data_IF_567289657999
#
_entry.id   IF_567289657999
#
_cell.length_a   1.000
_cell.length_b   1.000
_cell.length_c   1.000
_cell.angle_alpha   90.00
_cell.angle_beta   90.00
_cell.angle_gamma   90.00
#
_symmetry.space_group_name_H-M   'P 1'
#
loop_
_entity.id
_entity.type
_entity.pdbx_description
1 polymer ?
#
# COMPACT_ATOMS: atom_id res chain seq x y z
N UNK A 1 0.48 -25.17 33.04
CA UNK A 1 -0.31 -26.13 32.37
C UNK A 1 -1.25 -25.05 31.05
N UNK A 2 -0.35 -25.52 30.11
CA UNK A 2 -1.00 -24.85 28.64
C UNK A 2 -2.09 -26.02 27.90
N UNK A 3 -2.91 -25.66 27.95
CA UNK A 3 -4.19 -27.45 27.49
C UNK A 3 -3.57 -26.38 25.84
N UNK A 4 -3.38 -27.60 25.01
CA UNK A 4 -3.20 -27.98 23.67
C UNK A 4 -4.46 -27.38 23.23
N UNK A 5 -4.89 -26.22 22.16
CA UNK A 5 -6.09 -26.24 21.46
C UNK A 5 -6.30 -26.99 20.55
N UNK A 6 -7.08 -27.91 20.87
CA UNK A 6 -7.81 -28.79 19.81
C UNK A 6 -8.58 -28.03 19.20
N UNK A 7 -8.41 -27.35 17.69
CA UNK A 7 -9.16 -26.60 17.04
C UNK A 7 -8.10 -27.20 15.70
N UNK A 8 -8.39 -27.70 15.08
CA UNK A 8 -8.41 -27.89 13.16
C UNK A 8 -8.68 -26.60 12.93
N UNK A 9 -8.16 -25.77 12.15
CA UNK A 9 -7.95 -24.40 11.73
C UNK A 9 -9.31 -24.81 10.39
N UNK A 10 -10.18 -24.83 10.98
CA UNK A 10 -11.70 -24.97 10.21
C UNK A 10 -11.40 -23.59 9.18
N UNK A 11 -11.14 -23.33 8.55
CA UNK A 11 -11.19 -22.26 6.99
C UNK A 11 -13.33 -21.87 6.84
N UNK A 12 -14.23 -22.73 7.64
CA UNK A 12 -15.30 -22.71 7.57
C UNK A 12 -15.92 -21.99 9.25
N UNK A 13 -15.53 -21.48 9.63
CA UNK A 13 -15.64 -20.62 11.04
C UNK A 13 -16.52 -19.31 10.11
N UNK A 14 -17.72 -19.00 10.88
CA UNK A 14 -18.53 -17.99 10.36
C UNK A 14 -17.67 -16.59 10.31
N UNK A 15 -16.65 -16.16 11.18
CA UNK A 15 -16.18 -15.43 10.77
C UNK A 15 -15.10 -14.96 9.91
N UNK A 16 -14.69 -16.35 9.77
CA UNK A 16 -13.75 -16.30 8.40
C UNK A 16 -14.39 -15.97 7.26
N UNK A 17 -15.27 -17.17 7.20
CA UNK A 17 -16.35 -16.85 6.18
C UNK A 17 -16.85 -15.46 5.67
N UNK A 18 -17.45 -14.86 6.60
CA UNK A 18 -17.72 -13.28 6.25
C UNK A 18 -16.90 -12.33 6.18
N UNK A 19 -15.75 -12.05 6.77
CA UNK A 19 -14.38 -11.35 6.44
C UNK A 19 -14.61 -12.20 4.68
N UNK A 20 -14.18 -13.25 4.40
CA UNK A 20 -13.59 -13.75 2.77
C UNK A 20 -14.83 -13.31 1.95
N UNK A 21 -16.43 -12.97 2.39
CA UNK A 21 -17.20 -12.42 1.74
C UNK A 21 -17.35 -10.84 1.36
N UNK A 22 -16.79 -10.04 2.37
CA UNK A 22 -16.48 -8.69 2.41
C UNK A 22 -15.41 -8.48 1.72
N UNK A 23 -14.40 -9.06 1.37
CA UNK A 23 -12.89 -9.11 0.55
C UNK A 23 -13.11 -9.05 -0.94
N UNK A 24 -14.29 -10.36 -0.73
CA UNK A 24 -14.47 -10.70 -2.45
C UNK A 24 -15.61 -9.79 -3.00
N UNK A 25 -16.31 -9.09 -2.04
CA UNK A 25 -17.57 -8.16 -2.56
C UNK A 25 -16.92 -6.55 -2.50
N UNK A 26 -15.64 -6.46 -1.87
CA UNK A 26 -15.15 -5.00 -2.39
C UNK A 26 -14.10 -4.99 -3.55
N UNK A 27 -13.80 -6.25 -3.97
CA UNK A 27 -13.11 -6.66 -4.93
C UNK A 27 -13.89 -6.76 -6.14
N UNK A 28 -15.28 -7.18 -6.10
CA UNK A 28 -16.44 -7.05 -7.31
C UNK A 28 -16.64 -5.60 -7.16
N UNK A 29 -16.81 -4.70 -6.21
CA UNK A 29 -16.95 -3.46 -6.40
C UNK A 29 -16.50 -2.59 -6.99
N UNK A 30 -14.88 -3.34 -6.83
CA UNK A 30 -13.85 -1.90 -7.47
C UNK A 30 -13.94 -2.18 -9.10
N UNK A 31 -13.97 -3.69 -9.23
CA UNK A 31 -13.91 -4.15 -10.68
C UNK A 31 -15.25 -3.17 -11.21
N UNK A 32 -16.21 -3.30 -10.85
CA UNK A 32 -17.86 -2.34 -11.14
C UNK A 32 -17.28 -1.18 -11.61
N UNK A 33 -16.92 -1.02 -10.60
CA UNK A 33 -16.34 0.48 -10.91
C UNK A 33 -15.48 1.52 -11.92
N UNK A 34 -14.55 0.65 -11.83
CA UNK A 34 -13.26 0.57 -12.99
C UNK A 34 -14.26 0.64 -14.51
N UNK A 35 -14.70 -0.30 -14.33
CA UNK A 35 -16.13 -0.68 -15.93
C UNK A 35 -16.48 0.28 -16.16
N UNK A 36 -17.01 1.14 -14.84
CA UNK A 36 -18.45 2.36 -15.17
C UNK A 36 -17.35 3.44 -15.65
N UNK A 37 -16.04 3.25 -14.74
CA UNK A 37 -15.09 4.47 -15.57
C UNK A 37 -14.83 4.65 -16.36
N UNK A 38 -14.49 3.35 -17.32
CA UNK A 38 -14.17 2.99 -19.00
C UNK A 38 -15.46 3.32 -19.72
N UNK A 39 -16.89 3.08 -19.52
CA UNK A 39 -17.89 3.58 -20.20
C UNK A 39 -18.12 4.86 -20.66
N UNK A 40 -18.38 5.18 -21.92
CA UNK A 40 -18.75 6.47 -21.98
C UNK A 40 -20.07 6.86 -21.48
N UNK A 41 -21.06 5.76 -21.20
CA UNK A 41 -22.13 6.22 -21.01
C UNK A 41 -22.79 5.42 -20.27
N UNK A 42 -23.14 5.83 -19.03
CA UNK A 42 -24.28 4.77 -17.96
C UNK A 42 -25.55 5.65 -17.36
N UNK A 43 -26.26 5.11 -17.32
CA UNK A 43 -27.47 4.94 -16.68
C UNK A 43 -27.59 4.03 -15.11
N UNK A 44 -28.41 4.65 -14.24
CA UNK A 44 -28.59 4.08 -12.94
C UNK A 44 -30.19 4.27 -13.11
N UNK A 45 -30.14 2.61 -12.37
CA UNK A 45 -31.63 2.20 -12.30
C UNK A 45 -31.83 1.96 -10.54
N UNK A 46 -32.36 2.13 -10.09
CA UNK A 46 -33.24 2.49 -8.62
C UNK A 46 -34.52 1.80 -8.43
N UNK A 47 -34.32 1.18 -7.40
CA UNK A 47 -35.98 0.26 -7.36
C UNK A 47 -35.59 0.15 -5.80
N UNK A 48 -37.26 -0.17 -5.06
CA UNK A 48 -36.96 -0.02 -3.48
C UNK A 48 -37.99 -1.62 -3.41
N UNK A 49 -37.42 -1.93 -2.50
CA UNK A 49 -37.31 -3.31 -2.06
C UNK A 49 -37.51 -3.48 -0.23
N UNK A 50 -38.20 -4.39 0.42
CA UNK A 50 -38.36 -4.21 2.17
C UNK A 50 -37.41 -5.77 1.92
N UNK A 51 -36.70 -5.37 2.90
CA UNK A 51 -36.12 -6.14 3.79
C UNK A 51 -36.77 -7.46 4.85
N UNK A 52 -36.02 -8.51 5.63
CA UNK A 52 -36.38 -9.07 6.34
C UNK A 52 -36.97 -8.52 7.49
N UNK A 53 -36.67 -7.42 7.98
CA UNK A 53 -36.57 -6.41 8.76
C UNK A 53 -38.12 -5.43 8.55
N UNK A 54 -38.81 -5.52 7.30
CA UNK A 54 -39.63 -4.54 6.79
C UNK A 54 -38.95 -2.95 6.74
N UNK A 55 -37.77 -3.02 6.62
CA UNK A 55 -37.07 -1.49 6.26
C UNK A 55 -37.44 -2.02 4.80
N UNK A 56 -37.39 -0.12 4.40
CA UNK A 56 -37.11 0.19 3.00
C UNK A 56 -35.83 -0.21 2.04
N UNK A 57 -35.34 -0.54 1.43
CA UNK A 57 -34.14 0.07 0.16
C UNK A 57 -34.20 -0.07 -0.37
N UNK A 58 -33.54 0.89 -0.98
CA UNK A 58 -33.09 1.40 -2.38
C UNK A 58 -32.26 0.04 -3.02
N UNK A 59 -32.34 -0.34 -3.97
CA UNK A 59 -31.40 -1.24 -4.96
C UNK A 59 -30.58 -0.86 -5.99
N UNK A 60 -29.45 -0.53 -5.81
CA UNK A 60 -28.62 0.23 -6.96
C UNK A 60 -28.19 -0.96 -7.92
N UNK A 61 -28.69 -0.35 -9.39
CA UNK A 61 -28.13 -1.46 -10.44
C UNK A 61 -27.59 0.26 -11.57
N UNK A 62 -25.93 -0.18 -11.63
CA UNK A 62 -25.86 0.70 -12.92
C UNK A 62 -25.75 -0.18 -14.50
N UNK A 63 -26.59 0.39 -15.34
CA UNK A 63 -26.37 -0.18 -16.68
C UNK A 63 -25.72 0.71 -17.36
N UNK A 64 -24.32 -0.30 -18.01
CA UNK A 64 -23.76 0.73 -19.18
C UNK A 64 -23.89 -0.50 -20.71
N UNK A 65 -22.41 0.02 -21.33
CA UNK A 65 -22.46 -0.43 -22.57
C UNK A 65 -20.73 -0.69 -22.79
N UNK A 66 -20.58 -2.27 -22.47
CA UNK A 66 -19.01 -2.46 -22.66
C UNK A 66 -18.58 -2.33 -23.64
N UNK A 67 -16.81 -2.94 -23.53
CA UNK A 67 -15.83 -2.11 -24.89
C UNK A 67 -16.21 -3.07 -26.46
N UNK A 68 -17.29 -4.16 -26.42
CA UNK A 68 -17.44 -5.12 -27.18
C UNK A 68 -19.11 -5.28 -27.51
N UNK A 69 -19.38 -3.66 -27.18
CA UNK A 69 -20.92 -3.06 -27.39
C UNK A 69 -22.10 -3.97 -27.00
N UNK A 70 -22.02 -4.96 -25.61
CA UNK A 70 -22.76 -5.13 -25.02
C UNK A 70 -23.08 -4.21 -23.46
N UNK A 71 -25.27 -4.53 -23.69
CA UNK A 71 -25.38 -4.02 -22.57
C UNK A 71 -25.51 -4.56 -21.30
N UNK A 72 -24.36 -3.90 -20.20
CA UNK A 72 -24.50 -4.56 -19.12
C UNK A 72 -25.23 -4.18 -17.95
N UNK A 73 -25.56 -4.79 -16.76
CA UNK A 73 -25.95 -4.65 -15.67
C UNK A 73 -25.38 -5.08 -14.69
N UNK A 74 -24.96 -3.85 -13.90
CA UNK A 74 -24.15 -4.50 -12.80
C UNK A 74 -25.05 -3.94 -10.96
N UNK A 75 -25.58 -4.99 -10.20
CA UNK A 75 -25.71 -4.39 -9.01
C UNK A 75 -24.70 -4.35 -8.47
N UNK A 76 -25.20 -2.97 -7.33
CA UNK A 76 -23.97 -2.72 -6.63
C UNK A 76 -24.00 -2.45 -5.02
N UNK A 77 -25.29 -1.99 -4.38
CA UNK A 77 -26.00 -1.69 -3.21
C UNK A 77 -27.37 -1.64 -2.86
N UNK A 78 -28.03 -2.42 -1.72
CA UNK A 78 -28.56 -2.11 -1.36
C UNK A 78 -28.56 -0.93 -0.14
N UNK A 79 -29.71 0.40 -0.08
CA UNK A 79 -29.16 1.29 1.20
C UNK A 79 -30.61 1.37 1.33
N UNK A 80 -30.75 1.35 2.43
CA UNK A 80 -31.89 1.92 3.76
C UNK A 80 -32.61 2.92 3.52
N UNK A 81 -33.85 3.32 3.07
CA UNK A 81 -34.52 4.43 3.15
C UNK A 81 -35.66 4.89 4.00
N UNK A 82 -35.72 5.90 4.78
CA UNK A 82 -36.65 6.05 6.01
C UNK A 82 -38.02 7.26 4.97
N UNK A 83 -37.57 7.42 4.04
CA UNK A 83 -39.14 8.32 3.11
C UNK A 83 -39.03 7.65 1.53
N UNK A 84 -40.06 8.21 0.68
CA UNK A 84 -40.45 7.68 -0.30
C UNK A 84 -40.56 9.01 -0.69
N UNK A 85 -40.34 10.37 -0.59
CA UNK A 85 -41.04 11.19 -1.09
C UNK A 85 -39.61 11.54 -2.29
N UNK A 86 -39.85 11.91 -3.70
CA UNK A 86 -38.61 11.94 -4.50
C UNK A 86 -38.02 13.20 -4.57
N UNK A 87 -37.87 13.93 -3.33
CA UNK A 87 -36.74 14.57 -2.99
C UNK A 87 -35.73 13.83 -1.83
N UNK A 88 -36.55 13.01 -1.00
CA UNK A 88 -35.81 12.01 -0.03
C UNK A 88 -34.84 11.22 -1.11
N UNK A 89 -35.67 10.53 -2.23
CA UNK A 89 -34.86 9.41 -3.19
C UNK A 89 -33.73 9.77 -3.88
N UNK A 90 -33.68 11.23 -4.31
CA UNK A 90 -32.78 12.00 -4.96
C UNK A 90 -31.68 12.57 -4.63
N UNK A 91 -31.98 12.94 -2.95
CA UNK A 91 -30.80 13.13 -2.39
C UNK A 91 -29.83 11.17 -1.65
N UNK A 92 -31.14 10.51 -1.78
CA UNK A 92 -30.33 9.50 -1.54
C UNK A 92 -29.30 9.00 -2.55
N UNK A 93 -29.70 9.00 -3.84
CA UNK A 93 -29.16 8.86 -4.54
C UNK A 93 -27.71 9.92 -4.86
N UNK A 94 -27.88 10.77 -4.66
CA UNK A 94 -26.60 12.04 -4.76
C UNK A 94 -25.81 11.40 -3.25
N UNK A 95 -26.09 11.76 -2.44
CA UNK A 95 -25.16 10.68 -1.17
C UNK A 95 -24.49 9.55 -1.16
N UNK A 96 -25.10 8.83 -2.08
CA UNK A 96 -24.74 7.29 -2.66
C UNK A 96 -23.16 7.30 -4.00
N UNK A 97 -23.35 8.23 -4.55
CA UNK A 97 -22.65 8.53 -5.49
C UNK A 97 -21.27 9.35 -5.09
N UNK A 98 -21.73 10.41 -3.81
CA UNK A 98 -20.91 11.45 -3.26
C UNK A 98 -19.70 10.32 -2.27
N UNK A 99 -20.52 9.09 -1.79
CA UNK A 99 -20.00 8.66 -0.69
C UNK A 99 -18.91 7.16 -1.22
N UNK A 100 -19.53 7.25 -2.40
CA UNK A 100 -18.53 6.24 -3.72
C UNK A 100 -17.30 6.96 -4.27
N UNK A 101 -17.80 8.17 -4.75
CA UNK A 101 -16.63 9.14 -5.02
C UNK A 101 -15.43 9.65 -3.81
N UNK A 102 -15.89 9.64 -3.00
CA UNK A 102 -14.77 10.06 -1.59
C UNK A 102 -14.28 8.78 -1.44
N UNK A 103 -14.60 7.62 -1.29
CA UNK A 103 -14.49 6.17 -0.80
C UNK A 103 -12.98 5.33 -1.99
N UNK A 104 -13.63 5.76 -2.98
CA UNK A 104 -12.76 5.63 -4.22
C UNK A 104 -11.80 6.64 -4.17
N UNK A 105 -11.54 7.83 -4.05
CA UNK A 105 -10.74 8.70 -4.25
C UNK A 105 -9.80 8.24 -2.53
N UNK A 106 -10.18 8.02 -1.80
CA UNK A 106 -9.04 7.60 -0.91
C UNK A 106 -8.47 6.50 -1.18
N UNK A 107 -9.55 5.31 -1.26
CA UNK A 107 -9.40 3.82 -1.40
C UNK A 107 -7.66 3.64 -2.31
N UNK A 108 -8.51 4.51 -3.40
CA UNK A 108 -7.29 4.62 -4.64
C UNK A 108 -5.41 5.18 -3.92
N UNK A 109 -5.87 5.68 -3.34
CA UNK A 109 -4.27 6.28 -2.88
C UNK A 109 -4.01 5.96 -1.73
N UNK A 110 -4.58 5.02 -0.65
CA UNK A 110 -4.31 4.21 0.01
C UNK A 110 -3.52 2.94 -0.36
N UNK A 111 -4.74 2.16 -1.70
CA UNK A 111 -4.13 1.35 -1.85
C UNK A 111 -3.15 1.33 -2.93
N UNK A 112 -2.62 1.98 -3.82
CA UNK A 112 -2.08 2.32 -4.40
C UNK A 112 -0.16 2.51 -4.15
N UNK A 113 -0.07 3.12 -2.33
CA UNK A 113 0.98 3.26 -1.76
C UNK A 113 1.12 2.06 -1.05
N UNK A 114 0.46 1.03 -0.99
CA UNK A 114 0.14 -0.51 0.12
C UNK A 114 0.78 -1.31 -1.55
N UNK A 115 0.23 -1.01 -2.61
CA UNK A 115 0.79 -1.68 -3.54
C UNK A 115 2.25 -1.45 -3.87
N UNK A 116 2.65 -0.41 -3.68
CA UNK A 116 4.23 0.16 -4.16
C UNK A 116 4.91 -0.75 -3.40
N UNK A 117 4.47 -0.59 -1.74
CA UNK A 117 5.49 -1.12 -0.33
C UNK A 117 5.23 -2.21 -0.70
N UNK A 118 4.32 -2.96 -1.37
CA UNK A 118 4.34 -4.89 -1.40
C UNK A 118 5.35 -5.37 -2.46
N UNK A 119 4.95 -4.13 -3.66
CA UNK A 119 6.26 -5.00 -5.00
C UNK A 119 7.48 -4.53 -4.30
N UNK A 120 7.99 -3.67 -3.31
CA UNK A 120 9.20 -3.25 -3.19
C UNK A 120 9.58 -4.50 -1.60
N UNK A 121 8.54 -4.91 -1.00
CA UNK A 121 8.78 -6.19 -0.07
C UNK A 121 9.20 -7.72 -0.56
N UNK A 122 8.65 -7.60 -1.97
CA UNK A 122 8.80 -8.87 -2.57
C UNK A 122 9.94 -8.98 -3.39
N UNK A 123 10.75 -7.98 -3.45
CA UNK A 123 12.05 -8.22 -4.44
C UNK A 123 12.89 -9.34 -3.50
N UNK A 124 13.84 -9.50 -4.31
CA UNK A 124 14.38 -10.92 -3.81
C UNK A 124 15.82 -10.19 -3.37
N UNK A 125 16.26 -8.84 -3.12
CA UNK A 125 17.72 -8.17 -3.28
C UNK A 125 17.16 -7.12 -2.17
N UNK A 126 16.19 -6.95 -1.48
CA UNK A 126 15.68 -6.66 -0.32
C UNK A 126 16.57 -7.30 1.31
N UNK A 127 16.86 -5.74 2.25
CA UNK A 127 17.55 -5.89 3.32
C UNK A 127 16.16 -5.68 3.84
N UNK A 128 16.50 -6.59 5.58
CA UNK A 128 15.53 -6.01 6.22
C UNK A 128 15.42 -4.60 6.98
N UNK A 129 16.61 -4.17 7.15
CA UNK A 129 16.45 -2.58 7.53
C UNK A 129 15.80 -1.74 6.95
N UNK A 130 15.46 -2.31 5.27
CA UNK A 130 14.48 -1.53 4.14
C UNK A 130 13.40 -1.70 4.17
N UNK A 131 12.95 -3.14 4.77
CA UNK A 131 11.83 -3.82 4.49
C UNK A 131 11.01 -2.88 6.25
N UNK A 132 12.15 -2.78 6.68
CA UNK A 132 11.38 -2.67 8.58
C UNK A 132 10.86 -0.90 7.65
N UNK A 133 11.83 -0.37 7.39
CA UNK A 133 12.10 1.14 6.78
C UNK A 133 10.80 1.38 6.46
N UNK A 134 10.12 0.68 5.15
CA UNK A 134 9.20 0.45 4.31
C UNK A 134 7.86 0.42 4.91
N UNK A 135 7.60 -0.48 5.98
CA UNK A 135 6.72 -0.88 6.67
C UNK A 135 6.21 0.52 7.81
N UNK A 136 7.19 1.00 7.99
CA UNK A 136 7.14 2.45 9.16
C UNK A 136 6.57 3.36 8.16
N UNK A 137 7.29 3.58 6.85
CA UNK A 137 6.57 4.23 5.98
C UNK A 137 5.55 4.49 5.66
N UNK A 138 4.87 3.12 5.50
CA UNK A 138 3.36 2.96 4.96
C UNK A 138 2.43 3.51 6.39
N UNK A 139 2.77 2.87 7.53
CA UNK A 139 1.70 3.05 8.81
C UNK A 139 2.25 4.70 8.81
N UNK A 140 2.74 5.27 8.69
CA UNK A 140 3.55 7.00 9.25
C UNK A 140 2.08 7.49 8.11
N UNK A 141 2.31 7.48 6.44
CA UNK A 141 1.83 7.51 5.28
C UNK A 141 -0.28 7.33 5.90
N UNK A 142 -0.43 6.14 6.60
CA UNK A 142 -1.86 6.18 6.87
C UNK A 142 -2.33 7.04 7.78
N UNK A 143 -1.80 6.72 8.86
CA UNK A 143 -1.34 7.94 9.96
C UNK A 143 -2.28 9.28 9.72
N UNK A 144 -0.94 10.04 8.85
CA UNK A 144 -1.15 10.50 8.46
C UNK A 144 -2.61 11.17 7.44
N UNK A 145 -3.43 10.23 7.20
CA UNK A 145 -4.56 10.53 6.26
C UNK A 145 -5.46 11.17 7.30
N UNK A 146 -5.76 10.62 8.38
CA UNK A 146 -6.60 10.67 9.07
C UNK A 146 -6.58 12.85 9.41
N UNK A 147 -5.95 13.69 9.65
CA UNK A 147 -5.97 15.13 9.20
C UNK A 147 -6.61 15.46 7.50
N UNK A 148 -6.41 13.97 6.54
CA UNK A 148 -6.63 14.74 4.91
C UNK A 148 -8.50 14.56 4.92
N UNK A 149 -9.25 14.21 5.69
CA UNK A 149 -10.33 14.47 5.22
C UNK A 149 -11.14 15.41 4.48
N UNK A 150 -10.89 16.59 5.10
CA UNK A 150 -11.54 17.43 4.06
C UNK A 150 -10.43 17.88 2.61
N UNK A 151 -9.54 17.20 2.56
CA UNK A 151 -8.89 17.05 1.21
C UNK A 151 -9.74 15.91 0.21
N UNK A 152 -10.28 14.91 0.70
CA UNK A 152 -11.06 14.06 0.20
C UNK A 152 -12.85 14.25 -0.25
N UNK A 153 -13.21 14.91 0.52
CA UNK A 153 -14.10 15.87 0.97
C UNK A 153 -14.03 16.58 -0.06
N UNK A 154 -13.29 17.88 -0.38
CA UNK A 154 -12.99 18.57 -1.43
C UNK A 154 -13.02 17.60 -3.06
N UNK A 155 -11.80 16.55 -3.13
CA UNK A 155 -11.89 15.56 -4.18
C UNK A 155 -13.02 15.46 -4.66
N UNK A 156 -13.81 14.47 -3.67
CA UNK A 156 -15.34 14.03 -4.33
C UNK A 156 -16.10 15.51 -4.93
N UNK A 157 -16.50 16.47 -3.88
CA UNK A 157 -17.21 17.63 -4.84
C UNK A 157 -16.73 17.75 -6.25
N UNK A 158 -15.23 18.15 -6.41
CA UNK A 158 -15.00 18.34 -7.77
C UNK A 158 -15.44 17.27 -8.36
N UNK A 159 -16.16 16.08 -8.25
CA UNK A 159 -16.43 14.63 -9.17
C UNK A 159 -17.88 15.10 -9.38
N UNK A 160 -18.49 15.29 -8.30
CA UNK A 160 -20.17 15.05 -8.01
C UNK A 160 -20.65 16.43 -8.63
N UNK A 161 -20.35 17.66 -8.26
CA UNK A 161 -20.94 18.95 -8.29
C UNK A 161 -21.91 19.66 -7.64
N UNK A 162 -21.88 18.86 -6.65
CA UNK A 162 -22.47 19.42 -5.16
C UNK A 162 -22.09 18.65 -4.27
N UNK A 163 -22.83 19.64 -2.83
CA UNK A 163 -21.99 19.54 -1.75
C UNK A 163 -22.33 17.53 -1.40
N UNK A 164 -21.39 17.51 -0.86
CA UNK A 164 -21.66 15.85 -0.21
C UNK A 164 -22.85 16.29 0.91
N UNK A 165 -24.07 15.15 0.85
CA UNK A 165 -24.76 14.73 1.58
C UNK A 165 -24.76 13.84 2.58
N UNK A 166 -24.71 13.78 3.50
CA UNK A 166 -24.42 12.87 4.32
C UNK A 166 -25.57 12.13 5.13
N UNK A 167 -25.44 10.55 5.41
CA UNK A 167 -26.32 9.35 6.18
C UNK A 167 -27.57 10.10 6.61
N UNK A 168 -26.83 11.20 7.83
CA UNK A 168 -27.94 11.74 8.99
C UNK A 168 -28.21 12.76 8.33
N UNK A 169 -28.30 13.38 7.64
CA UNK A 169 -28.55 15.03 7.16
C UNK A 169 -29.77 14.52 6.18
N UNK A 170 -30.03 13.24 6.05
CA UNK A 170 -31.35 13.01 5.43
C UNK A 170 -32.03 12.19 6.22
N UNK A 171 -31.67 11.82 7.34
CA UNK A 171 -32.26 10.86 8.76
C UNK A 171 -33.33 11.91 9.61
N UNK A 172 -34.60 11.28 10.22
CA UNK A 172 -35.34 12.44 10.50
C UNK A 172 -35.00 12.38 12.21
N UNK A 173 -34.27 13.38 12.46
CA UNK A 173 -33.90 13.58 14.05
C UNK A 173 -35.02 12.96 15.10
N UNK A 174 -34.90 11.83 15.58
CA UNK A 174 -35.32 11.15 16.81
C UNK A 174 -35.66 11.63 17.68
N UNK A 175 -37.20 12.37 18.02
CA UNK A 175 -36.95 12.60 19.82
C UNK A 175 -37.54 11.27 20.78
N UNK A 176 -36.36 11.45 21.55
CA UNK A 176 -36.30 10.50 22.51
C UNK A 176 -37.62 10.97 23.76
N UNK A 177 -38.96 10.15 23.84
CA UNK A 177 -39.20 10.53 25.37
C UNK A 177 -38.89 10.62 26.43
N UNK A 178 -38.95 11.82 26.42
CA UNK A 178 -37.85 12.67 28.32
C UNK A 178 -39.17 11.67 29.60
N UNK A 179 -38.38 11.57 30.64
CA UNK A 179 -39.40 11.01 31.66
C UNK A 179 -39.32 12.42 32.08
N UNK A 180 -40.85 12.68 32.95
CA UNK A 180 -40.60 13.68 33.69
C UNK A 180 -39.25 14.43 34.74
N UNK A 181 -39.02 13.66 35.39
CA UNK A 181 -37.59 14.07 35.89
C UNK A 181 -36.03 14.39 35.33
N UNK A 182 -36.07 14.14 33.82
CA UNK A 182 -34.75 13.92 33.17
C UNK A 182 -35.01 15.42 32.50
N UNK A 183 -33.84 15.81 32.52
CA UNK A 183 -33.40 17.62 31.77
C UNK A 183 -33.32 17.34 30.18
N UNK A 184 -34.10 18.21 29.54
CA UNK A 184 -34.29 18.29 28.52
C UNK A 184 -33.36 18.60 27.38
N UNK A 185 -31.84 18.61 28.01
CA UNK A 185 -30.53 18.49 26.99
C UNK A 185 -30.53 17.87 25.90
N UNK A 186 -30.57 18.56 24.68
CA UNK A 186 -30.48 17.65 23.62
C UNK A 186 -28.88 16.76 23.43
N UNK A 187 -28.93 15.42 23.24
CA UNK A 187 -28.02 14.73 23.33
C UNK A 187 -26.70 15.62 21.99
N UNK A 188 -25.97 15.53 22.46
CA UNK A 188 -24.72 16.37 21.38
C UNK A 188 -24.89 15.98 19.84
N UNK A 189 -25.67 17.48 19.00
CA UNK A 189 -26.25 16.94 17.79
C UNK A 189 -24.77 16.95 16.58
N UNK A 190 -24.30 15.28 16.62
CA UNK A 190 -23.32 15.35 15.37
C UNK A 190 -24.31 15.47 14.27
N UNK A 191 -22.87 16.31 13.70
CA UNK A 191 -23.46 16.96 12.09
C UNK A 191 -23.14 14.96 11.42
N UNK A 192 -24.01 15.34 10.46
CA UNK A 192 -23.86 14.01 9.30
C UNK A 192 -22.34 13.72 8.84
N UNK A 193 -22.11 14.51 8.78
CA UNK A 193 -20.12 14.93 7.98
C UNK A 193 -19.55 14.38 9.16
N UNK A 194 -19.41 14.67 10.57
CA UNK A 194 -18.76 14.15 11.73
C UNK A 194 -18.80 12.88 12.09
N UNK A 195 -20.39 12.65 12.33
CA UNK A 195 -20.64 11.13 12.18
C UNK A 195 -19.72 10.10 11.12
N UNK A 196 -19.92 10.88 9.50
CA UNK A 196 -19.18 9.62 8.74
C UNK A 196 -17.77 9.88 8.60
N UNK A 197 -17.06 11.03 9.27
CA UNK A 197 -15.51 11.11 9.74
C UNK A 197 -15.25 10.36 11.13
N UNK A 198 -15.47 10.66 11.68
CA UNK A 198 -15.63 9.27 13.28
C UNK A 198 -16.40 8.41 13.35
N UNK A 199 -17.32 7.76 12.84
CA UNK A 199 -17.82 6.23 12.78
C UNK A 199 -17.07 5.58 11.24
N UNK A 200 -16.80 6.63 10.21
CA UNK A 200 -16.65 5.54 9.41
C UNK A 200 -14.98 5.51 9.06
N UNK A 201 -14.32 7.34 8.49
CA UNK A 201 -12.95 7.41 8.47
C UNK A 201 -12.25 6.90 9.10
N UNK A 202 -11.96 7.76 10.73
CA UNK A 202 -11.20 7.68 11.93
C UNK A 202 -11.26 5.99 11.87
N UNK A 203 -12.63 5.42 12.13
CA UNK A 203 -12.30 3.89 12.20
C UNK A 203 -11.39 3.12 11.02
N UNK A 204 -11.52 3.36 9.61
CA UNK A 204 -10.46 2.58 8.90
C UNK A 204 -9.25 2.95 9.10
N UNK A 205 -9.09 3.95 9.34
CA UNK A 205 -7.67 4.31 9.27
C UNK A 205 -6.93 4.07 10.43
N UNK A 206 -7.77 3.97 11.63
CA UNK A 206 -7.44 3.39 13.14
C UNK A 206 -7.20 2.04 12.78
N UNK A 207 -8.24 1.24 12.11
CA UNK A 207 -8.14 -0.03 12.02
C UNK A 207 -6.91 -0.60 11.32
N UNK A 208 -6.25 0.01 10.08
CA UNK A 208 -5.62 0.02 9.23
C UNK A 208 -3.93 0.31 9.98
N UNK A 209 -3.76 1.31 10.99
CA UNK A 209 -3.05 1.43 11.37
C UNK A 209 -2.29 0.52 12.47
N UNK A 210 -3.40 0.17 13.07
CA UNK A 210 -3.53 -0.79 14.40
C UNK A 210 -3.11 -2.37 13.69
N UNK A 211 -3.37 -2.48 11.87
CA UNK A 211 -2.84 -4.14 11.51
C UNK A 211 -1.88 -3.11 10.94
N UNK A 212 -1.21 -2.50 10.67
CA UNK A 212 0.56 -2.21 10.49
C UNK A 212 1.25 -2.14 11.48
N UNK A 213 1.04 -1.93 12.68
CA UNK A 213 1.62 -1.53 13.85
C UNK A 213 1.93 -3.13 14.40
N UNK A 214 1.06 -3.80 14.40
CA UNK A 214 1.06 -5.68 14.48
C UNK A 214 2.61 -5.93 14.00
N UNK A 215 2.12 -5.95 12.01
CA UNK A 215 3.02 -5.92 11.14
C UNK A 215 4.91 -5.17 11.52
N UNK A 216 4.75 -4.14 11.88
CA UNK A 216 6.04 -3.37 12.07
C UNK A 216 6.11 -4.04 13.54
N UNK A 217 5.26 -4.54 14.67
CA UNK A 217 6.34 -4.82 15.53
C UNK A 217 7.21 -6.28 15.22
N UNK A 218 6.70 -7.00 14.22
CA UNK A 218 6.80 -8.24 14.11
C UNK A 218 8.55 -7.83 13.10
N UNK A 219 8.56 -7.09 12.34
CA UNK A 219 9.45 -6.82 11.15
C UNK A 219 10.75 -6.18 12.15
N UNK A 220 10.30 -5.33 13.62
CA UNK A 220 11.42 -4.93 14.65
C UNK A 220 12.00 -5.99 15.26
N UNK A 221 11.39 -7.30 15.96
CA UNK A 221 11.81 -7.66 16.40
C UNK A 221 12.72 -8.69 15.78
N UNK A 222 12.51 -9.13 14.09
CA UNK A 222 13.37 -9.66 13.66
C UNK A 222 14.73 -9.48 13.14
N UNK A 223 14.51 -7.76 12.77
CA UNK A 223 15.80 -6.88 13.18
C UNK A 223 16.35 -6.82 14.41
N UNK A 224 16.14 -6.85 15.46
CA UNK A 224 16.79 -6.97 16.49
C UNK A 224 17.52 -7.98 16.76
N UNK A 225 16.83 -9.25 16.16
CA UNK A 225 17.21 -10.67 16.39
C UNK A 225 18.67 -11.02 15.18
N UNK A 226 18.09 -10.84 13.79
CA UNK A 226 19.22 -11.09 12.80
C UNK A 226 19.73 -9.70 12.38
N UNK A 227 19.38 -8.57 12.42
CA UNK A 227 20.21 -7.51 11.81
C UNK A 227 21.76 -7.62 11.63
N UNK A 228 21.90 -8.19 12.81
CA UNK A 228 23.64 -8.17 13.14
C UNK A 228 24.36 -8.98 12.25
N UNK A 229 23.50 -9.81 11.34
CA UNK A 229 24.21 -10.49 9.87
C UNK A 229 24.30 -9.89 8.49
N UNK A 230 23.75 -8.54 8.54
CA UNK A 230 23.83 -7.70 7.60
C UNK A 230 24.83 -6.80 7.86
N UNK A 231 25.71 -7.01 8.75
CA UNK A 231 26.98 -5.87 9.33
C UNK A 231 26.76 -4.16 9.78
N UNK A 232 25.64 -3.55 9.96
CA UNK A 232 25.52 -2.60 10.33
C UNK A 232 26.72 -1.58 10.95
N UNK A 233 27.08 -0.53 10.16
CA UNK A 233 27.96 0.42 10.39
C UNK A 233 28.06 0.48 12.32
N UNK A 234 26.68 1.24 12.72
CA UNK A 234 26.98 1.66 14.12
C UNK A 234 26.33 0.90 15.07
N UNK A 235 26.30 -0.49 15.27
CA UNK A 235 25.97 -1.70 16.08
C UNK A 235 26.91 -2.71 16.99
N UNK A 236 26.84 -2.24 18.22
CA UNK A 236 27.76 -3.51 18.76
C UNK A 236 27.04 -4.72 18.44
N UNK A 237 28.46 -5.70 17.57
CA UNK A 237 28.07 -6.92 16.96
C UNK A 237 28.12 -7.94 18.09
N UNK A 238 28.73 -7.54 19.59
CA UNK A 238 29.10 -8.70 20.45
C UNK A 238 28.04 -8.77 21.20
N UNK A 239 27.15 -7.75 21.60
CA UNK A 239 25.97 -7.52 22.50
C UNK A 239 24.78 -8.73 21.32
N UNK A 240 24.29 -7.85 20.34
CA UNK A 240 23.67 -8.67 19.28
C UNK A 240 24.37 -10.40 18.54
N UNK A 241 25.31 -10.50 18.58
CA UNK A 241 25.74 -12.22 18.26
C UNK A 241 25.08 -12.76 19.46
N UNK A 242 25.47 -12.72 20.87
CA UNK A 242 25.27 -13.19 22.31
C UNK A 242 23.62 -13.70 22.12
N UNK A 243 23.39 -12.30 21.92
CA UNK A 243 21.33 -12.47 21.74
C UNK A 243 20.72 -13.43 20.77
N UNK A 244 21.50 -13.32 19.98
CA UNK A 244 20.94 -14.29 18.94
C UNK A 244 21.71 -15.45 19.08
N UNK A 245 22.52 -15.84 19.41
CA UNK A 245 23.40 -17.62 20.03
C UNK A 245 22.44 -18.02 21.20
N UNK A 246 22.00 -16.73 22.53
CA UNK A 246 21.44 -17.47 23.29
C UNK A 246 19.99 -17.83 23.00
N UNK A 247 18.89 -17.48 21.41
CA UNK A 247 18.13 -17.31 21.21
C UNK A 247 17.99 -18.78 20.31
N UNK A 248 19.19 -19.47 19.83
CA UNK A 248 19.31 -20.29 18.90
C UNK A 248 20.39 -21.39 19.70
N UNK A 249 20.49 -21.96 20.53
CA UNK A 249 21.90 -22.49 21.46
C UNK A 249 22.17 -23.92 20.78
N UNK A 250 21.03 -24.58 20.11
CA UNK A 250 21.09 -25.90 19.27
C UNK A 250 21.93 -25.81 17.68
N UNK A 251 21.92 -24.30 17.19
CA UNK A 251 22.43 -23.85 15.83
C UNK A 251 23.54 -23.08 15.50
N UNK A 252 23.75 -21.86 16.72
CA UNK A 252 24.81 -21.50 16.81
C UNK A 252 25.75 -21.05 18.14
N UNK A 253 26.91 -21.48 17.91
CA UNK A 253 28.05 -21.30 19.20
C UNK A 253 28.54 -19.81 19.67
N UNK A 254 28.97 -19.97 20.44
CA UNK A 254 29.25 -18.75 21.47
C UNK A 254 30.23 -18.14 21.07
N UNK A 255 31.62 -18.80 19.96
CA UNK A 255 32.13 -18.23 19.21
C UNK A 255 31.55 -16.85 17.96
N UNK A 256 30.24 -17.42 17.46
CA UNK A 256 29.87 -16.30 16.58
C UNK A 256 30.17 -15.02 16.63
N UNK A 257 30.16 -14.07 17.97
CA UNK A 257 30.54 -12.88 17.50
C UNK A 257 32.17 -12.91 17.62
N UNK A 258 32.81 -13.24 17.87
CA UNK A 258 34.35 -13.53 17.35
C UNK A 258 34.02 -13.83 15.49
N UNK A 259 33.94 -14.43 14.79
CA UNK A 259 33.29 -15.07 13.76
C UNK A 259 33.13 -13.53 13.15
N UNK A 260 31.81 -12.96 13.31
CA UNK A 260 31.41 -11.72 12.70
C UNK A 260 32.26 -10.63 12.94
N UNK A 261 32.91 -10.60 13.96
CA UNK A 261 33.91 -9.54 14.26
C UNK A 261 35.11 -9.44 13.74
N UNK A 262 35.64 -10.66 13.50
CA UNK A 262 36.83 -11.05 12.30
C UNK A 262 36.45 -10.83 10.84
N UNK A 263 34.94 -10.98 10.84
CA UNK A 263 34.69 -11.16 9.30
C UNK A 263 34.47 -9.51 8.63
N UNK A 264 34.28 -8.59 9.73
CA UNK A 264 33.91 -7.26 9.63
C UNK A 264 35.62 -6.66 9.36
N UNK A 265 36.46 -7.17 10.39
CA UNK A 265 37.36 -6.80 10.26
C UNK A 265 38.47 -7.28 8.39
N UNK A 266 38.11 -8.50 8.04
CA UNK A 266 38.40 -9.02 6.92
C UNK A 266 38.14 -8.21 5.42
N UNK A 267 36.55 -8.08 5.83
CA UNK A 267 36.10 -6.79 4.87
C UNK A 267 36.59 -5.75 4.48
N UNK A 268 36.89 -4.85 5.62
CA UNK A 268 37.70 -3.59 5.75
C UNK A 268 39.42 -4.29 5.35
N UNK A 269 39.42 -4.90 5.67
CA UNK A 269 40.81 -5.07 4.93
C UNK A 269 41.02 -5.90 3.87
N UNK A 270 40.23 -6.41 2.75
CA UNK A 270 39.74 -6.49 1.69
C UNK A 270 39.73 -5.16 0.90
N UNK A 271 39.41 -4.04 1.55
CA UNK A 271 38.92 -2.65 0.87
C UNK A 271 40.34 -2.37 0.86
N UNK A 272 40.93 -2.82 1.92
CA UNK A 272 42.64 -1.71 1.91
C UNK A 272 43.07 -2.04 0.35
N UNK A 273 44.07 -1.58 -0.13
CA UNK A 273 44.99 -1.64 -1.92
C UNK A 273 46.01 -2.26 -1.16
N UNK A 274 46.16 -3.55 -0.31
CA UNK A 274 47.56 -4.01 0.15
C UNK A 274 48.13 -4.90 -1.50
N UNK A 275 47.26 -5.41 -2.18
CA UNK A 275 47.91 -6.23 -3.23
C UNK A 275 47.10 -5.82 -5.01
N UNK A 276 47.57 -4.37 -5.65
CA UNK A 276 46.62 -3.71 -6.30
C UNK A 276 46.59 -4.31 -7.75
N UNK A 277 47.00 -5.56 -8.02
CA UNK A 277 46.76 -6.51 -9.53
C UNK A 277 45.86 -5.72 -10.94
N UNK A 278 44.74 -5.24 -10.24
CA UNK A 278 43.67 -4.83 -10.92
C UNK A 278 43.56 -3.35 -11.06
N UNK A 279 45.11 -2.54 -10.14
CA UNK A 279 45.14 -1.43 -9.96
C UNK A 279 45.99 -1.54 -11.60
N UNK A 280 47.19 -2.06 -11.36
CA UNK A 280 47.88 -2.22 -12.37
C UNK A 280 47.61 -2.63 -13.78
N UNK A 281 46.01 -3.55 -14.02
CA UNK A 281 45.84 -3.59 -14.86
C UNK A 281 44.92 -2.50 -15.51
N UNK A 282 44.80 -1.71 -14.69
CA UNK A 282 43.84 -0.15 -14.89
C UNK A 282 44.55 0.79 -15.89
N UNK A 283 45.61 0.75 -15.12
CA UNK A 283 46.57 1.75 -15.39
C UNK A 283 47.64 1.28 -16.55
N UNK A 284 47.45 0.25 -16.82
CA UNK A 284 48.05 -0.75 -18.24
C UNK A 284 47.35 -0.48 -19.35
N UNK A 285 45.68 -0.36 -19.35
CA UNK A 285 45.01 0.18 -20.44
C UNK A 285 44.64 1.21 -20.29
N UNK A 286 44.95 2.12 -19.28
CA UNK A 286 45.27 4.00 -19.42
C UNK A 286 45.77 3.98 -20.51
N UNK A 287 47.06 3.65 -19.76
CA UNK A 287 48.44 4.22 -20.77
C UNK A 287 48.31 3.96 -22.11
N UNK A 288 48.07 2.43 -22.23
CA UNK A 288 47.85 2.85 -23.98
C UNK A 288 46.78 3.56 -25.04
N UNK A 289 45.52 3.78 -24.21
CA UNK A 289 44.61 4.72 -24.65
C UNK A 289 45.58 6.03 -24.42
N UNK A 290 45.55 6.49 -23.94
CA UNK A 290 46.43 7.79 -23.55
C UNK A 290 47.86 7.48 -24.87
N UNK A 291 48.94 6.63 -24.77
CA UNK A 291 49.58 7.01 -25.70
C UNK A 291 49.13 6.31 -27.49
N UNK A 292 48.28 6.00 -27.45
CA UNK A 292 47.75 6.30 -28.88
C UNK A 292 46.91 7.13 -29.29
N UNK A 293 46.29 8.44 -28.14
CA UNK A 293 45.63 9.29 -28.50
C UNK A 293 46.34 10.38 -28.35
N UNK A 294 47.63 10.50 -27.62
CA UNK A 294 48.64 11.36 -27.05
C UNK A 294 48.18 12.65 -27.49
N UNK A 295 48.13 13.16 -28.85
CA UNK A 295 48.12 14.31 -29.61
C UNK A 295 46.94 14.76 -30.38
N UNK A 296 45.32 14.12 -30.13
CA UNK A 296 44.58 14.33 -30.96
C UNK A 296 43.06 14.64 -30.05
N UNK A 297 43.66 14.70 -28.89
CA UNK A 297 42.35 14.90 -28.33
C UNK A 297 41.97 15.77 -26.87
N UNK A 298 40.54 16.56 -26.33
CA UNK A 298 40.67 17.15 -25.39
C UNK A 298 40.76 16.00 -24.06
N UNK A 299 40.76 16.60 -22.73
CA UNK A 299 40.99 15.94 -21.49
C UNK A 299 39.76 14.93 -21.35
N UNK A 300 38.14 15.73 -21.65
CA UNK A 300 37.24 14.69 -21.23
C UNK A 300 36.53 13.52 -21.88
N UNK A 301 37.10 14.01 -22.94
CA UNK A 301 36.93 12.84 -23.79
C UNK A 301 37.77 11.74 -23.80
N UNK A 302 39.55 12.35 -23.72
CA UNK A 302 39.95 11.26 -22.71
C UNK A 302 39.82 10.89 -21.80
N UNK A 303 39.22 11.37 -20.41
CA UNK A 303 38.65 10.30 -19.37
C UNK A 303 37.44 9.45 -19.50
N UNK A 304 36.37 10.11 -20.40
CA UNK A 304 35.42 9.36 -20.96
C UNK A 304 36.02 7.53 -22.03
N UNK A 305 36.60 7.71 -22.65
CA UNK A 305 37.30 6.69 -23.47
C UNK A 305 38.02 6.06 -22.57
N UNK A 306 38.88 6.36 -21.55
CA UNK A 306 39.75 5.54 -20.19
C UNK A 306 38.64 4.71 -19.64
N UNK A 307 37.57 5.39 -19.01
CA UNK A 307 36.27 4.52 -18.19
C UNK A 307 36.04 3.98 -18.56
N UNK A 308 35.25 3.82 -19.93
CA UNK A 308 34.86 3.15 -21.09
C UNK A 308 35.55 1.65 -21.11
N UNK A 309 37.12 2.42 -21.26
CA UNK A 309 38.16 1.07 -21.72
C UNK A 309 38.55 -0.07 -20.70
N UNK A 310 38.74 1.12 -19.55
CA UNK A 310 38.84 0.17 -18.12
C UNK A 310 37.61 -0.31 -17.55
N UNK A 311 36.64 -0.11 -17.57
CA UNK A 311 35.10 -0.80 -16.87
C UNK A 311 34.59 -1.13 -18.17
N UNK A 312 35.17 -1.83 -19.14
CA UNK A 312 34.59 -2.05 -20.13
C UNK A 312 33.42 -3.70 -19.87
N UNK A 313 33.47 -4.05 -18.63
CA UNK A 313 32.81 -5.21 -17.86
C UNK A 313 31.63 -4.59 -18.07
N UNK A 314 31.32 -3.48 -16.99
CA UNK A 314 30.21 -2.90 -16.53
C UNK A 314 29.42 -1.96 -17.89
N UNK A 315 30.21 -2.10 -18.50
CA UNK A 315 29.71 -1.57 -20.35
C UNK A 315 28.79 -2.36 -21.11
N UNK A 316 29.10 -3.50 -20.82
CA UNK A 316 28.20 -4.87 -21.31
C UNK A 316 27.18 -5.15 -20.36
N UNK A 317 27.58 -5.05 -19.20
CA UNK A 317 26.11 -5.38 -18.70
C UNK A 317 24.80 -4.21 -18.25
N UNK A 318 25.25 -2.91 -18.67
CA UNK A 318 24.57 -2.00 -19.30
C UNK A 318 23.80 -1.89 -20.30
N UNK A 319 24.78 -2.73 -21.43
CA UNK A 319 23.60 -2.72 -22.41
C UNK A 319 22.55 -3.54 -22.42
N UNK A 320 21.46 -3.06 -23.01
CA UNK A 320 20.16 -3.04 -23.02
C UNK A 320 19.96 -4.70 -23.87
N UNK A 321 19.62 -5.47 -23.36
CA UNK A 321 19.00 -7.12 -24.15
C UNK A 321 18.68 -6.54 -25.24
N UNK A 322 19.29 -6.53 -26.10
CA UNK A 322 18.39 -6.68 -27.82
C UNK A 322 17.34 -6.74 -28.05
N UNK A 323 16.68 -6.05 -27.86
CA UNK A 323 15.50 -5.88 -28.44
C UNK A 323 15.65 -6.15 -29.99
N UNK A 324 15.34 -7.15 -30.54
CA UNK A 324 15.54 -7.01 -31.39
C UNK A 324 14.79 -5.86 -32.20
N UNK A 325 14.86 -4.94 -32.61
CA UNK A 325 14.29 -4.06 -33.69
C UNK A 325 13.67 -5.03 -34.88
N UNK A 326 12.65 -5.75 -35.44
CA UNK A 326 12.33 -6.07 -36.37
C UNK A 326 12.59 -5.63 -37.56
N UNK A 327 13.41 -5.61 -38.58
CA UNK A 327 13.96 -4.71 -39.74
C UNK A 327 12.23 -4.30 -40.20
N UNK A 328 12.09 -3.24 -40.28
CA UNK A 328 10.75 -2.53 -40.65
C UNK A 328 11.22 -2.38 -42.08
N UNK A 329 11.06 -3.89 -43.06
CA UNK A 329 11.15 -3.52 -44.68
C UNK A 329 10.56 -2.31 -44.54
N UNK A 330 11.29 -1.31 -45.25
CA UNK A 330 10.93 0.07 -46.20
C UNK A 330 10.88 -0.72 -47.52
N UNK A 331 9.74 -1.01 -48.28
CA UNK A 331 8.99 -0.78 -49.70
C UNK A 331 9.36 0.63 -50.09
#
# INVERSE_FOLDING_TARGET
>A
FGWKGKGTVSYLLSTTCEEFIQLMGEKIKQTIAKEIQNAKYFSVIVDSTLDFSHVDQLTFIFRFVDPDWHVVERFLAFEPIESHTGESLADCILAMVDKMAFMAHFWNMVLDRFQATSQQLQRHDIDIFTATHLISSLQDFVAAQRDGFEAFERAAMNVSGVSLCYKRDIQRAKKRKTMADESAEPDVLHDGRDQFRVETFNVIIDKLTSCLQHRSEAYKHLTELFGVLFMPENVDITASADALSASYPLDLDKSLADELTHFRSFILFVTLPVTNCEGERSFSKMSRVKNELRTRMCQERLQSLSLMAIESELLKELRPAKKCISPILIL
#
